data_IF_455231255429
#
_entry.id   IF_455231255429
#
_cell.length_a   1.000
_cell.length_b   1.000
_cell.length_c   1.000
_cell.angle_alpha   90.00
_cell.angle_beta   90.00
_cell.angle_gamma   90.00
#
_symmetry.space_group_name_H-M   'P 1'
#
loop_
_entity.id
_entity.type
_entity.pdbx_description
1 polymer ?
#
# COMPACT_ATOMS: atom_id res chain seq x y z
N UNK A 1 12.93 -17.32 13.74
CA UNK A 1 11.84 -17.34 12.73
C UNK A 1 10.69 -17.48 14.43
N UNK A 2 10.43 -16.06 14.66
CA UNK A 2 9.27 -16.29 15.19
C UNK A 2 8.24 -16.73 14.69
N UNK A 3 7.69 -17.69 15.17
CA UNK A 3 6.19 -18.90 14.76
C UNK A 3 5.15 -17.71 14.87
N UNK A 4 3.95 -17.60 14.53
CA UNK A 4 3.25 -16.85 14.40
C UNK A 4 1.95 -17.67 15.79
N UNK A 5 1.65 -16.96 16.85
CA UNK A 5 1.20 -18.15 17.60
C UNK A 5 -0.60 -18.87 17.00
N UNK A 6 -0.69 -18.46 16.04
CA UNK A 6 -2.03 -19.55 15.49
C UNK A 6 -1.88 -19.52 13.97
N UNK A 7 -0.92 -20.64 13.12
CA UNK A 7 -0.92 -20.94 11.74
C UNK A 7 -2.07 -20.78 11.17
N UNK A 8 -2.07 -19.52 10.36
CA UNK A 8 -3.53 -19.38 9.37
C UNK A 8 -3.66 -20.51 8.34
N UNK A 9 -4.88 -21.11 8.38
CA UNK A 9 -5.22 -22.74 7.68
C UNK A 9 -4.69 -22.27 5.98
N UNK A 10 -3.86 -23.43 5.59
CA UNK A 10 -3.55 -23.18 3.85
C UNK A 10 -4.51 -23.08 2.88
N UNK A 11 -4.32 -22.14 2.06
CA UNK A 11 -4.98 -21.92 1.42
C UNK A 11 -6.00 -22.59 0.30
N UNK A 12 -5.12 -24.15 -0.09
CA UNK A 12 -5.41 -25.07 -0.95
C UNK A 12 -6.26 -26.16 0.09
N UNK A 13 -5.97 -25.70 1.25
CA UNK A 13 -7.00 -27.19 2.15
C UNK A 13 -8.35 -25.88 3.19
N UNK A 14 -8.55 -24.62 2.32
CA UNK A 14 -9.76 -23.40 3.41
C UNK A 14 -10.46 -24.64 3.61
N UNK A 15 -11.27 -25.42 2.66
CA UNK A 15 -12.61 -25.97 2.16
C UNK A 15 -13.47 -25.06 1.61
N UNK A 16 -12.99 -23.14 1.27
CA UNK A 16 -13.70 -22.39 0.33
C UNK A 16 -14.19 -23.02 -0.93
N UNK A 17 -15.29 -22.47 -1.12
CA UNK A 17 -15.68 -22.97 -2.52
C UNK A 17 -15.05 -21.63 -3.59
N UNK A 18 -14.09 -21.77 -3.99
CA UNK A 18 -13.55 -20.49 -4.82
C UNK A 18 -13.83 -20.47 -6.57
N UNK A 19 -13.75 -19.05 -7.12
CA UNK A 19 -14.04 -19.78 -8.30
C UNK A 19 -12.98 -20.06 -8.91
N UNK A 20 -12.69 -20.22 -10.39
CA UNK A 20 -11.68 -20.34 -11.21
C UNK A 20 -10.63 -19.02 -10.87
N UNK A 21 -9.48 -19.90 -10.54
CA UNK A 21 -8.30 -19.30 -10.45
C UNK A 21 -6.73 -19.91 -9.81
N UNK A 22 -6.28 -19.12 -9.88
CA UNK A 22 -4.64 -19.74 -9.17
C UNK A 22 -4.08 -19.81 -8.19
N UNK A 23 -3.49 -20.48 -7.48
CA UNK A 23 -2.67 -20.53 -6.54
C UNK A 23 -1.42 -20.19 -6.74
N UNK A 24 -0.52 -19.31 -5.74
CA UNK A 24 0.67 -18.58 -6.34
C UNK A 24 1.58 -18.88 -4.99
N UNK A 25 2.59 -19.39 -5.49
CA UNK A 25 3.58 -20.00 -4.38
C UNK A 25 5.21 -19.45 -5.15
N UNK A 26 5.21 -19.10 -6.21
CA UNK A 26 6.47 -18.58 -6.60
C UNK A 26 7.07 -17.50 -6.19
N UNK A 27 8.35 -17.06 -5.96
CA UNK A 27 8.96 -16.14 -5.37
C UNK A 27 10.42 -16.03 -5.98
N UNK A 28 10.61 -14.92 -5.64
CA UNK A 28 12.37 -15.11 -6.38
C UNK A 28 13.25 -16.29 -5.99
N UNK A 29 13.32 -16.82 -5.23
CA UNK A 29 14.61 -17.69 -5.01
C UNK A 29 14.01 -18.82 -5.13
N UNK A 30 12.64 -19.35 -5.93
CA UNK A 30 11.71 -20.50 -6.32
C UNK A 30 10.48 -20.62 -5.21
N UNK A 31 10.11 -22.06 -5.93
CA UNK A 31 8.80 -22.06 -5.31
C UNK A 31 8.67 -21.98 -3.71
N UNK A 32 7.55 -21.37 -2.50
CA UNK A 32 6.97 -21.19 -1.64
C UNK A 32 6.61 -22.64 -1.33
N UNK A 33 7.19 -22.93 0.06
CA UNK A 33 6.52 -24.00 0.41
C UNK A 33 5.07 -24.56 0.69
N UNK A 34 4.44 -23.04 0.56
CA UNK A 34 2.77 -23.07 0.62
C UNK A 34 2.33 -21.92 -0.50
N UNK A 35 1.49 -21.78 -0.88
CA UNK A 35 0.46 -20.85 -1.52
C UNK A 35 0.70 -19.41 -0.91
N UNK A 36 0.82 -18.59 -0.86
CA UNK A 36 1.09 -17.28 -0.63
C UNK A 36 -0.14 -16.44 -0.46
N UNK A 37 -0.84 -16.98 -2.02
CA UNK A 37 -2.12 -16.16 -1.95
C UNK A 37 -3.02 -17.01 -3.47
N UNK A 38 -4.11 -16.99 -3.25
CA UNK A 38 -4.99 -17.13 -4.48
C UNK A 38 -5.54 -16.03 -5.16
N UNK A 39 -5.61 -16.06 -6.63
CA UNK A 39 -6.00 -14.75 -7.11
C UNK A 39 -7.21 -15.41 -8.18
N UNK A 40 -8.31 -14.56 -8.76
CA UNK A 40 -9.18 -15.19 -9.76
C UNK A 40 -8.58 -14.87 -11.50
N UNK A 41 -8.87 -16.30 -12.15
CA UNK A 41 -8.79 -15.72 -13.55
C UNK A 41 -9.14 -14.97 -14.46
N UNK A 42 -10.28 -14.11 -13.96
CA UNK A 42 -11.09 -13.15 -14.43
C UNK A 42 -11.02 -12.16 -13.77
N UNK A 43 -11.65 -10.42 -14.48
CA UNK A 43 -11.84 -9.62 -13.63
C UNK A 43 -12.59 -9.58 -12.60
N UNK A 44 -12.64 -8.79 -11.19
CA UNK A 44 -13.61 -9.46 -10.05
C UNK A 44 -14.86 -8.36 -10.41
N UNK A 45 -15.89 -8.68 -9.82
CA UNK A 45 -17.15 -8.37 -9.69
C UNK A 45 -17.46 -7.65 -8.81
N UNK A 46 -18.37 -6.48 -8.57
CA UNK A 46 -18.79 -5.59 -7.52
C UNK A 46 -18.80 -6.36 -6.37
N UNK A 47 -19.33 -7.67 -6.63
CA UNK A 47 -19.98 -8.45 -5.05
C UNK A 47 -18.82 -9.31 -4.21
N UNK A 48 -17.68 -9.52 -5.52
CA UNK A 48 -16.83 -10.74 -5.19
C UNK A 48 -15.90 -9.91 -3.75
N UNK A 49 -15.90 -9.01 -3.83
CA UNK A 49 -15.16 -8.12 -2.37
C UNK A 49 -15.82 -8.45 -0.89
N UNK A 50 -16.91 -8.12 -0.88
CA UNK A 50 -17.88 -8.14 0.42
C UNK A 50 -18.40 -10.15 0.19
N UNK A 51 -18.58 -10.48 -0.62
CA UNK A 51 -18.45 -12.12 -0.83
C UNK A 51 -17.70 -13.30 0.48
N UNK A 52 -16.28 -12.83 -0.66
CA UNK A 52 -14.75 -13.27 -0.22
C UNK A 52 -14.38 -13.12 1.54
N UNK A 53 -14.52 -11.58 1.60
CA UNK A 53 -14.43 -11.37 3.01
C UNK A 53 -15.28 -11.91 3.87
N UNK A 54 -16.69 -12.05 3.53
CA UNK A 54 -17.67 -12.69 4.96
C UNK A 54 -16.93 -14.40 4.55
N UNK A 55 -16.92 -15.07 4.15
CA UNK A 55 -16.32 -15.98 3.71
C UNK A 55 -15.09 -16.83 4.37
N UNK A 56 -14.15 -15.80 3.98
CA UNK A 56 -12.64 -15.70 4.43
C UNK A 56 -12.19 -15.01 5.91
N UNK A 57 -13.17 -14.71 6.69
CA UNK A 57 -13.14 -13.94 7.89
C UNK A 57 -12.50 -14.85 8.97
N UNK A 58 -12.95 -16.08 9.05
CA UNK A 58 -13.07 -17.25 9.81
C UNK A 58 -11.59 -17.66 9.90
N UNK A 59 -11.67 -17.80 8.42
CA UNK A 59 -10.15 -18.52 8.26
C UNK A 59 -8.66 -17.52 8.07
N UNK A 60 -8.91 -16.20 8.72
CA UNK A 60 -7.91 -15.72 8.49
C UNK A 60 -7.70 -15.12 7.32
N UNK A 61 -8.28 -14.96 6.01
CA UNK A 61 -8.22 -14.83 4.15
C UNK A 61 -8.74 -13.55 4.25
N UNK A 62 -7.82 -12.72 4.12
CA UNK A 62 -8.27 -11.06 3.65
C UNK A 62 -8.37 -11.19 1.82
N UNK A 63 -9.72 -10.44 1.47
CA UNK A 63 -9.53 -10.31 -0.14
C UNK A 63 -8.96 -8.84 -0.14
N UNK A 64 -8.08 -9.18 -1.70
CA UNK A 64 -7.44 -7.65 -2.16
C UNK A 64 -7.75 -8.09 -3.62
N UNK A 65 -7.67 -6.94 -4.33
CA UNK A 65 -7.76 -6.56 -5.75
C UNK A 65 -6.25 -6.68 -6.46
N UNK A 66 -6.08 -7.76 -7.01
CA UNK A 66 -4.37 -7.67 -7.76
C UNK A 66 -4.47 -7.01 -9.17
N UNK A 67 -3.68 -6.09 -9.47
CA UNK A 67 -3.52 -5.65 -11.15
C UNK A 67 -1.99 -6.38 -11.85
N UNK A 68 -2.16 -6.34 -12.73
CA UNK A 68 -1.56 -6.24 -13.90
C UNK A 68 -0.75 -5.08 -14.41
N UNK A 69 -1.72 -3.99 -13.67
CA UNK A 69 -1.09 -2.57 -14.17
C UNK A 69 -0.89 -2.30 -15.48
N UNK A 70 0.40 -1.24 -15.75
CA UNK A 70 1.42 -0.89 -17.34
C UNK A 70 2.02 -2.23 -17.54
N UNK A 71 2.43 -2.77 -16.62
CA UNK A 71 3.53 -4.38 -16.94
C UNK A 71 3.00 -5.59 -17.40
N UNK A 72 1.82 -5.79 -17.47
CA UNK A 72 0.73 -6.29 -17.36
C UNK A 72 1.75 -7.71 -16.53
N UNK A 73 1.88 -7.93 -15.21
CA UNK A 73 3.11 -8.76 -14.97
C UNK A 73 1.42 -9.17 -13.60
N UNK A 74 1.55 -10.02 -13.46
CA UNK A 74 0.33 -10.85 -12.07
C UNK A 74 0.98 -11.43 -11.45
N UNK A 75 0.72 -11.55 -10.22
CA UNK A 75 1.69 -12.13 -8.70
C UNK A 75 2.37 -13.07 -8.99
N UNK A 76 2.51 -13.84 -9.80
CA UNK A 76 3.36 -14.70 -10.03
C UNK A 76 4.86 -14.59 -10.95
N UNK A 77 5.00 -12.86 -11.26
CA UNK A 77 6.05 -12.62 -11.90
C UNK A 77 5.97 -11.31 -11.44
N UNK A 78 5.66 -10.98 -10.00
CA UNK A 78 6.10 -10.14 -8.86
C UNK A 78 7.63 -10.63 -8.32
N UNK A 79 8.35 -11.27 -8.55
CA UNK A 79 9.31 -11.65 -7.72
C UNK A 79 9.27 -11.76 -5.84
N UNK A 80 7.72 -12.14 -5.84
CA UNK A 80 7.36 -12.13 -4.05
C UNK A 80 8.88 -12.52 -3.03
N UNK A 81 9.14 -12.45 -1.81
CA UNK A 81 10.18 -12.39 -0.91
C UNK A 81 9.53 -12.39 0.28
N UNK A 82 8.92 -13.49 0.40
CA UNK A 82 8.76 -14.37 1.81
C UNK A 82 9.98 -14.08 2.85
N UNK A 83 11.05 -14.79 2.20
CA UNK A 83 12.21 -14.84 3.45
C UNK A 83 12.64 -13.89 3.88
N UNK A 84 12.46 -12.86 2.72
CA UNK A 84 13.05 -11.46 3.21
C UNK A 84 12.53 -10.30 4.19
N UNK A 85 11.57 -11.05 4.31
CA UNK A 85 10.09 -10.04 4.65
C UNK A 85 10.12 -10.41 6.78
N UNK A 86 10.43 -9.69 7.77
CA UNK A 86 10.54 -9.45 8.80
C UNK A 86 9.05 -9.27 9.14
N UNK A 87 8.98 -9.90 10.88
CA UNK A 87 7.53 -9.52 11.32
C UNK A 87 6.96 -7.84 11.74
N UNK A 88 5.67 -7.53 10.93
CA UNK A 88 5.33 -5.88 10.99
C UNK A 88 5.16 -5.39 12.89
N UNK A 89 4.97 -6.33 13.71
CA UNK A 89 4.94 -5.89 15.16
C UNK A 89 6.48 -5.57 15.70
N UNK A 90 7.34 -6.02 14.93
CA UNK A 90 9.07 -5.58 15.88
C UNK A 90 9.23 -4.16 15.37
N UNK A 91 8.32 -3.49 14.42
CA UNK A 91 8.60 -2.15 14.02
C UNK A 91 7.94 -1.24 14.54
N UNK A 92 7.97 -0.37 14.80
CA UNK A 92 7.38 1.08 15.34
C UNK A 92 7.38 1.50 13.97
N UNK A 93 6.06 2.40 13.68
CA UNK A 93 5.25 3.36 12.49
C UNK A 93 5.91 4.44 12.72
N UNK A 94 6.52 5.04 13.99
CA UNK A 94 7.00 6.89 14.23
C UNK A 94 8.47 6.30 13.48
N UNK A 95 8.99 5.53 14.51
CA UNK A 95 10.66 5.25 13.57
C UNK A 95 11.10 4.96 12.50
N UNK A 96 10.05 4.49 11.93
CA UNK A 96 10.48 3.89 10.44
C UNK A 96 10.21 4.97 10.00
N UNK A 97 9.36 5.69 9.94
CA UNK A 97 9.09 7.24 9.09
C UNK A 97 9.96 8.17 9.06
N UNK A 98 10.57 8.29 10.24
CA UNK A 98 11.36 9.18 10.97
C UNK A 98 12.81 8.94 10.18
N UNK A 99 12.76 7.72 10.26
CA UNK A 99 14.24 7.40 9.12
C UNK A 99 14.27 7.25 7.79
N UNK A 100 13.21 6.93 7.07
CA UNK A 100 12.56 7.37 5.53
C UNK A 100 12.81 8.94 5.31
N UNK A 101 12.33 9.48 6.01
CA UNK A 101 12.32 10.86 6.13
C UNK A 101 13.57 11.81 5.89
N UNK A 102 14.60 11.01 7.04
CA UNK A 102 15.84 11.54 6.95
C UNK A 102 16.91 11.19 5.38
N UNK A 103 16.46 9.71 5.15
CA UNK A 103 16.98 9.33 4.27
C UNK A 103 16.63 10.06 2.75
N UNK A 104 15.70 10.20 2.51
CA UNK A 104 15.13 10.86 1.49
C UNK A 104 15.16 12.61 1.98
N UNK A 105 15.20 13.33 2.62
CA UNK A 105 16.01 15.17 3.37
C UNK A 105 17.25 14.87 2.61
N UNK A 106 18.44 14.12 3.25
CA UNK A 106 19.49 14.12 3.11
C UNK A 106 20.12 13.53 1.63
N UNK A 107 19.22 13.06 0.66
CA UNK A 107 19.28 12.53 -0.69
C UNK A 107 18.87 13.13 -1.49
N UNK A 108 18.07 14.36 -1.00
CA UNK A 108 17.93 15.51 -2.46
C UNK A 108 18.54 16.57 -2.86
N UNK A 109 19.72 16.16 -2.52
CA UNK A 109 21.07 17.20 -3.00
C UNK A 109 21.56 16.39 -4.26
N UNK A 110 21.76 14.53 -4.40
CA UNK A 110 22.30 13.91 -5.30
C UNK A 110 21.17 14.07 -6.29
N UNK A 111 19.85 14.19 -6.68
CA UNK A 111 19.19 14.06 -8.08
C UNK A 111 19.98 15.46 -8.66
N UNK A 112 20.73 16.32 -8.45
CA UNK A 112 20.78 17.26 -9.19
C UNK A 112 21.97 17.26 -10.08
N UNK A 113 22.94 16.20 -9.68
CA UNK A 113 24.32 15.95 -10.17
C UNK A 113 24.17 15.20 -11.28
N UNK A 114 23.03 15.14 -11.65
CA UNK A 114 22.56 13.82 -13.02
C UNK A 114 22.90 14.90 -14.36
N UNK A 115 23.91 15.71 -14.87
CA UNK A 115 24.30 15.79 -16.51
C UNK A 115 23.25 15.85 -16.93
N UNK A 116 22.53 17.37 -17.01
CA UNK A 116 21.47 17.80 -18.06
C UNK A 116 22.23 19.54 -18.49
N UNK A 117 22.28 19.82 -19.66
CA UNK A 117 23.10 21.18 -20.07
C UNK A 117 22.06 22.75 -19.89
N UNK A 118 22.36 23.45 -18.49
CA UNK A 118 22.14 24.58 -18.84
C UNK A 118 20.59 25.46 -18.98
N UNK A 119 19.91 24.52 -18.74
CA UNK A 119 18.25 25.38 -18.02
C UNK A 119 18.06 25.91 -16.97
N UNK A 120 17.63 26.90 -16.87
CA UNK A 120 17.50 27.74 -15.57
C UNK A 120 17.09 26.74 -14.54
N UNK A 121 17.57 26.30 -13.07
CA UNK A 121 16.92 25.97 -12.05
C UNK A 121 15.46 26.69 -11.86
N UNK A 122 14.54 26.23 -12.18
CA UNK A 122 13.09 26.79 -11.80
C UNK A 122 13.12 27.29 -10.44
N UNK A 123 12.89 28.51 -9.84
CA UNK A 123 13.36 28.89 -8.17
C UNK A 123 12.10 28.50 -7.73
N UNK A 124 11.26 27.78 -7.85
CA UNK A 124 9.94 26.93 -7.24
C UNK A 124 9.60 25.91 -6.68
N UNK A 125 10.51 25.68 -5.98
CA UNK A 125 10.24 24.24 -4.94
C UNK A 125 10.55 25.07 -3.65
N UNK A 126 9.63 25.90 -3.31
CA UNK A 126 9.97 26.53 -1.39
C UNK A 126 8.98 25.71 -0.55
N UNK A 127 8.09 24.75 -1.01
CA UNK A 127 7.66 23.57 -0.11
C UNK A 127 7.82 22.13 -0.32
N UNK A 128 9.14 22.09 -0.70
CA UNK A 128 9.22 20.76 -0.42
C UNK A 128 10.42 20.34 1.13
N UNK A 129 10.28 19.39 2.13
CA UNK A 129 11.58 18.97 2.61
C UNK A 129 12.90 19.63 2.31
N UNK A 130 13.37 20.38 2.37
CA UNK A 130 14.81 20.82 2.43
C UNK A 130 15.95 19.89 2.90
N UNK A 131 17.37 19.65 2.30
CA UNK A 131 18.32 19.39 3.69
C UNK A 131 18.03 19.90 4.98
N UNK A 132 18.19 18.41 5.80
CA UNK A 132 17.87 18.98 7.38
C UNK A 132 17.17 19.60 8.00
N UNK A 133 15.88 19.51 7.37
CA UNK A 133 14.38 19.57 7.85
C UNK A 133 14.25 18.36 9.15
N UNK A 134 13.90 18.33 10.01
CA UNK A 134 13.42 17.87 10.88
C UNK A 134 12.05 16.81 11.03
N UNK A 135 12.04 15.63 11.11
CA UNK A 135 10.79 14.63 11.05
C UNK A 135 9.54 15.80 11.56
N UNK A 136 8.47 16.13 11.47
CA UNK A 136 7.24 16.57 12.12
C UNK A 136 6.87 15.80 12.68
N UNK A 137 6.85 14.51 12.94
CA UNK A 137 5.77 13.86 13.93
C UNK A 137 5.08 13.44 13.32
N UNK A 138 4.09 11.98 14.00
CA UNK A 138 3.20 11.47 13.03
C UNK A 138 1.49 12.58 12.81
N UNK A 139 1.19 12.38 12.27
CA UNK A 139 -0.23 13.35 12.31
C UNK A 139 -0.87 12.67 13.24
N UNK A 140 -2.00 13.57 13.84
CA UNK A 140 -2.71 12.93 14.76
C UNK A 140 -4.23 12.46 14.02
N UNK A 141 -4.86 11.68 15.09
CA UNK A 141 -6.26 11.00 14.94
C UNK A 141 -7.22 12.19 14.34
N UNK A 142 -7.49 12.04 13.18
CA UNK A 142 -8.30 13.14 12.54
C UNK A 142 -9.90 12.95 13.85
N UNK A 143 -10.48 14.03 13.93
CA UNK A 143 -11.32 14.46 14.76
C UNK A 143 -12.82 13.98 14.12
N UNK A 144 -12.86 13.82 12.87
CA UNK A 144 -13.79 13.09 12.10
C UNK A 144 -14.31 11.79 12.42
N UNK A 145 -15.68 11.78 12.97
CA UNK A 145 -15.97 10.21 12.72
C UNK A 145 -15.93 9.90 11.70
N UNK A 146 -15.81 8.42 11.69
CA UNK A 146 -15.65 7.41 10.37
C UNK A 146 -17.57 7.12 10.02
N UNK A 147 -17.73 7.32 8.32
CA UNK A 147 -19.08 7.80 8.04
C UNK A 147 -19.66 6.04 8.53
N UNK A 148 -18.98 5.07 8.31
CA UNK A 148 -19.12 3.80 7.88
C UNK A 148 -17.95 3.13 8.95
N UNK A 149 -18.49 1.66 8.74
CA UNK A 149 -16.96 0.73 9.05
C UNK A 149 -16.03 0.18 7.94
N UNK A 150 -15.12 0.11 8.51
CA UNK A 150 -13.64 0.53 7.73
C UNK A 150 -13.98 -0.40 6.11
N UNK A 151 -14.19 -2.04 6.85
CA UNK A 151 -14.44 -3.18 5.74
C UNK A 151 -15.48 -2.60 4.61
N UNK A 152 -16.73 -1.93 5.12
CA UNK A 152 -17.56 -1.54 4.18
C UNK A 152 -17.41 -0.30 2.97
N UNK A 153 -16.30 0.97 4.02
CA UNK A 153 -16.12 1.70 2.82
C UNK A 153 -14.76 0.90 1.86
N UNK A 154 -13.80 -0.47 2.32
CA UNK A 154 -13.17 -1.01 1.46
C UNK A 154 -13.60 -1.57 0.37
N UNK A 155 -15.03 -2.14 0.69
CA UNK A 155 -15.83 -2.88 0.02
C UNK A 155 -16.63 -1.80 -1.04
N UNK A 156 -16.86 -0.89 -0.65
CA UNK A 156 -17.49 0.38 -1.49
C UNK A 156 -16.16 0.81 -2.77
N UNK A 157 -15.08 0.75 -2.25
CA UNK A 157 -13.93 1.42 -3.16
C UNK A 157 -13.79 0.23 -4.11
N UNK A 158 -13.80 -1.25 -3.93
CA UNK A 158 -13.40 -2.42 -4.68
C UNK A 158 -14.15 -2.40 -5.50
N UNK A 159 -15.81 -1.92 -4.88
CA UNK A 159 -16.47 -2.15 -6.11
C UNK A 159 -16.79 -1.25 -6.85
N UNK A 160 -16.46 -0.07 -6.63
CA UNK A 160 -16.35 0.64 -8.00
C UNK A 160 -15.14 0.56 -8.81
N UNK A 161 -14.28 0.39 -8.09
CA UNK A 161 -13.09 -0.43 -9.35
C UNK A 161 -13.38 -1.76 -10.42
N UNK A 162 -14.39 -2.16 -9.16
CA UNK A 162 -14.71 -3.73 -10.08
C UNK A 162 -15.57 -3.04 -11.37
N UNK A 163 -16.37 -2.60 -11.13
CA UNK A 163 -17.68 -2.09 -12.00
C UNK A 163 -17.06 -1.12 -13.12
N UNK A 164 -16.08 -0.38 -12.63
CA UNK A 164 -15.40 0.33 -14.34
C UNK A 164 -13.88 -0.70 -15.15
N UNK A 165 -14.76 -1.14 -16.40
CA UNK A 165 -13.55 -2.46 -16.70
C UNK A 165 -13.14 -1.28 -17.81
N UNK A 166 -13.13 0.23 -17.92
CA UNK A 166 -12.82 0.72 -18.81
C UNK A 166 -11.26 2.15 -17.96
N UNK A 167 -11.09 1.61 -17.13
CA UNK A 167 -9.87 2.72 -16.63
C UNK A 167 -8.72 2.08 -16.39
N UNK A 168 -7.91 2.83 -15.64
CA UNK A 168 -6.40 1.89 -15.17
C UNK A 168 -6.70 0.69 -14.33
N UNK A 169 -7.46 0.51 -13.65
CA UNK A 169 -7.62 -0.88 -12.95
C UNK A 169 -8.63 -1.89 -13.47
N UNK A 170 -9.16 -1.26 -14.52
CA UNK A 170 -9.88 -2.10 -15.43
C UNK A 170 -9.40 -3.47 -15.63
N UNK A 171 -9.67 -4.91 -15.32
CA UNK A 171 -9.76 -6.03 -15.16
C UNK A 171 -8.83 -6.28 -14.38
N UNK A 172 -8.85 -5.38 -12.62
CA UNK A 172 -8.31 -5.93 -11.52
C UNK A 172 -8.72 -7.74 -11.41
N UNK A 173 -8.05 -8.48 -10.57
CA UNK A 173 -8.82 -9.63 -10.21
C UNK A 173 -8.99 -9.51 -8.79
N UNK A 174 -9.41 -10.23 -8.37
CA UNK A 174 -9.96 -10.73 -6.86
C UNK A 174 -9.18 -11.43 -6.16
N UNK A 175 -8.29 -11.68 -4.74
CA UNK A 175 -7.57 -12.26 -4.74
C UNK A 175 -8.10 -12.58 -3.09
N UNK A 176 -7.25 -13.58 -2.55
CA UNK A 176 -7.57 -14.07 -1.24
C UNK A 176 -5.94 -14.15 -0.70
N UNK A 177 -5.60 -13.40 0.38
CA UNK A 177 -4.30 -13.49 0.94
C UNK A 177 -4.58 -13.95 2.64
N UNK A 178 -3.62 -14.77 2.79
CA UNK A 178 -3.68 -15.54 4.64
C UNK A 178 -2.94 -14.12 5.48
N UNK A 179 -3.83 -13.07 5.89
CA UNK A 179 -3.38 -12.20 7.11
C UNK A 179 -4.07 -12.01 7.72
N UNK A 180 -4.23 -11.42 9.04
CA UNK A 180 -5.04 -10.92 10.31
C UNK A 180 -5.46 -9.59 9.98
N UNK A 181 -4.63 -8.87 9.55
CA UNK A 181 -4.87 -7.30 9.08
C UNK A 181 -5.11 -7.66 7.68
N UNK A 182 -5.57 -6.44 7.20
CA UNK A 182 -5.41 -5.43 5.83
C UNK A 182 -4.09 -4.86 5.64
N UNK A 183 -3.66 -4.27 6.70
CA UNK A 183 -2.45 -3.38 6.97
C UNK A 183 -1.15 -4.90 6.32
N UNK A 184 -1.36 -5.68 7.00
CA UNK A 184 -0.09 -7.00 6.95
C UNK A 184 -0.05 -7.72 5.59
N UNK A 185 -1.17 -7.59 4.39
CA UNK A 185 -1.13 -8.30 3.19
C UNK A 185 -0.13 -8.15 2.14
N UNK A 186 0.62 -7.10 2.58
CA UNK A 186 1.99 -7.09 1.70
C UNK A 186 2.97 -7.93 2.40
N UNK A 187 3.24 -7.78 3.60
CA UNK A 187 4.26 -8.70 3.83
C UNK A 187 3.77 -10.14 4.17
N UNK A 188 2.65 -10.72 4.31
CA UNK A 188 2.07 -11.75 4.35
C UNK A 188 2.68 -12.87 3.08
N UNK A 189 2.58 -12.39 1.99
CA UNK A 189 3.08 -12.55 0.51
C UNK A 189 4.34 -12.09 0.19
N UNK A 190 5.26 -11.68 0.91
CA UNK A 190 6.19 -10.74 0.83
C UNK A 190 6.52 -9.94 -0.42
N UNK A 191 5.67 -8.97 -0.69
CA UNK A 191 5.83 -7.98 -1.82
C UNK A 191 6.29 -6.63 -1.80
N UNK A 192 7.29 -7.26 -3.26
CA UNK A 192 8.76 -6.51 -3.74
C UNK A 192 8.13 -5.24 -4.14
N UNK A 193 7.50 -4.62 -3.99
CA UNK A 193 7.39 -3.64 -5.11
C UNK A 193 8.08 -2.41 -5.18
N UNK A 194 7.93 -2.22 -3.60
CA UNK A 194 9.29 -0.70 -2.95
C UNK A 194 10.69 -1.24 -2.92
N UNK A 195 10.90 -2.19 -3.85
CA UNK A 195 12.34 -2.81 -4.02
C UNK A 195 13.42 -1.61 -3.85
N UNK A 196 13.46 -0.65 -4.63
CA UNK A 196 14.22 0.36 -4.41
C UNK A 196 14.43 1.57 -3.25
N UNK A 197 13.22 1.00 -2.54
CA UNK A 197 13.57 1.96 -1.20
C UNK A 197 13.28 1.48 0.00
N UNK A 198 12.98 0.22 -0.24
CA UNK A 198 13.13 -0.97 0.95
C UNK A 198 12.70 -2.35 0.67
N UNK A 199 13.80 -2.85 1.12
CA UNK A 199 13.19 -4.69 0.66
C UNK A 199 12.76 -5.47 1.90
N UNK A 200 12.80 -4.87 3.30
CA UNK A 200 11.89 -5.29 4.41
C UNK A 200 10.54 -4.34 4.49
N UNK A 201 9.47 -5.18 3.29
CA UNK A 201 8.07 -4.05 3.23
C UNK A 201 7.13 -4.41 4.85
N UNK A 202 7.85 -5.61 5.55
CA UNK A 202 6.79 -4.94 6.94
C UNK A 202 7.28 -3.98 7.86
N UNK A 203 8.35 -3.16 7.21
CA UNK A 203 8.47 -2.02 7.99
C UNK A 203 7.28 -1.19 7.33
N UNK A 204 7.26 -1.19 5.61
CA UNK A 204 5.72 -0.19 5.28
C UNK A 204 4.53 -0.82 6.51
N UNK A 205 4.58 -2.28 6.62
CA UNK A 205 3.51 -2.41 6.65
C UNK A 205 3.23 -2.53 8.41
N UNK A 206 4.10 -1.90 9.29
CA UNK A 206 4.24 -1.25 10.53
C UNK A 206 3.15 0.24 10.44
N UNK A 207 3.62 1.13 9.12
CA UNK A 207 3.27 2.06 8.87
C UNK A 207 1.83 2.08 8.42
N UNK A 208 1.30 0.88 7.90
CA UNK A 208 -0.02 0.62 7.27
C UNK A 208 -0.98 -0.03 8.45
N UNK A 209 -0.35 -0.33 9.37
CA UNK A 209 -1.09 -0.54 10.69
C UNK A 209 -1.31 0.47 11.54
N UNK A 210 -0.19 1.27 11.32
CA UNK A 210 -0.72 2.92 11.79
C UNK A 210 -1.88 3.50 11.69
N UNK A 211 -1.62 3.62 9.90
CA UNK A 211 -2.76 4.34 9.52
C UNK A 211 -4.27 3.28 9.63
N UNK A 212 -4.11 1.94 9.69
CA UNK A 212 -5.14 1.02 10.32
C UNK A 212 -6.02 1.69 11.01
N UNK A 213 -5.28 1.64 12.32
CA UNK A 213 -5.75 2.03 13.99
C UNK A 213 -6.39 4.16 13.51
N UNK A 214 -5.31 4.81 12.60
CA UNK A 214 -5.82 6.21 13.14
C UNK A 214 -6.65 6.35 12.10
N UNK A 215 -6.71 6.07 10.99
CA UNK A 215 -7.87 6.42 9.84
C UNK A 215 -8.71 5.45 9.14
N UNK A 216 -8.50 4.45 10.10
CA UNK A 216 -9.16 3.32 8.99
C UNK A 216 -8.82 2.70 8.34
N UNK A 217 -7.72 2.39 7.67
CA UNK A 217 -7.55 2.61 6.51
C UNK A 217 -7.24 0.80 5.71
N UNK A 218 -7.46 0.44 4.92
CA UNK A 218 -7.38 -1.08 4.61
C UNK A 218 -6.81 -0.70 2.80
N UNK A 219 -6.31 -1.80 2.84
CA UNK A 219 -5.48 -1.96 1.43
C UNK A 219 -6.40 -2.86 0.49
N UNK A 220 -6.76 -1.94 -0.48
CA UNK A 220 -7.31 -2.12 -1.57
C UNK A 220 -6.66 -3.16 -3.37
N UNK A 221 -6.12 -2.35 -3.20
CA UNK A 221 -5.37 -3.32 -4.59
C UNK A 221 -3.85 -2.99 -4.44
N UNK A 222 -3.26 -3.95 -4.89
CA UNK A 222 -1.75 -3.78 -4.95
C UNK A 222 -1.82 -4.68 -6.60
N UNK A 223 -0.42 -3.64 -7.13
CA UNK A 223 0.01 -4.28 -8.24
C UNK A 223 1.55 -4.52 -8.32
N UNK A 224 2.17 -4.62 -8.86
CA UNK A 224 3.50 -4.22 -9.01
C UNK A 224 4.11 -3.96 -8.40
N UNK A 225 4.12 -2.86 -8.23
CA UNK A 225 4.71 -1.65 -8.02
C UNK A 225 3.94 -0.25 -7.30
N UNK A 226 2.54 -0.74 -7.37
CA UNK A 226 1.67 0.19 -7.04
C UNK A 226 0.73 -0.53 -5.69
N UNK A 227 0.10 0.40 -4.92
CA UNK A 227 -1.10 0.19 -3.95
C UNK A 227 -1.93 1.33 -3.92
N UNK A 228 -3.01 0.50 -3.72
CA UNK A 228 -4.32 1.74 -3.04
C UNK A 228 -5.26 1.08 -1.87
N UNK A 229 -5.21 1.90 -1.07
CA UNK A 229 -5.68 1.92 0.26
C UNK A 229 -6.64 2.73 0.67
N UNK A 230 -8.41 2.56 0.76
CA UNK A 230 -9.41 2.99 1.16
C UNK A 230 -8.98 3.74 2.63
N UNK A 231 -9.88 4.73 3.21
CA UNK A 231 -9.95 5.69 4.09
C UNK A 231 -11.21 5.86 4.84
N UNK A 232 -11.29 5.23 5.72
CA UNK A 232 -12.52 5.55 6.56
C UNK A 232 -12.75 7.25 7.53
N UNK A 233 -11.55 7.18 7.80
CA UNK A 233 -11.74 8.41 8.65
C UNK A 233 -10.08 9.90 7.56
N UNK A 234 -10.73 10.38 6.77
CA UNK A 234 -10.02 11.06 6.05
C UNK A 234 -9.96 11.88 7.08
N UNK A 235 -8.08 13.37 6.88
CA UNK A 235 -7.87 13.80 7.77
C UNK A 235 -9.11 15.56 6.98
N UNK A 236 -10.02 16.51 7.69
CA UNK A 236 -11.14 17.30 7.43
C UNK A 236 -10.13 18.95 7.59
N UNK A 237 -9.18 18.78 7.58
CA UNK A 237 -8.57 20.20 7.91
C UNK A 237 -7.27 20.16 6.94
N UNK A 238 -7.24 21.16 6.36
CA UNK A 238 -5.33 21.06 6.21
C UNK A 238 -4.40 20.89 6.75
N UNK A 239 -4.20 21.61 8.18
CA UNK A 239 -2.96 21.21 8.84
C UNK A 239 -3.07 19.15 9.62
N UNK A 240 -4.71 18.94 9.41
CA UNK A 240 -4.16 17.40 8.89
C UNK A 240 -3.99 16.71 8.27
N UNK A 241 -4.30 17.57 7.05
CA UNK A 241 -3.88 16.82 5.73
C UNK A 241 -2.13 17.35 5.46
N UNK A 242 -1.64 18.32 6.18
CA UNK A 242 -0.10 18.60 5.97
C UNK A 242 0.32 17.49 6.59
N UNK A 243 0.03 17.44 7.81
CA UNK A 243 0.66 16.58 8.73
C UNK A 243 0.80 15.33 7.99
N UNK A 244 -0.24 14.82 7.69
CA UNK A 244 -0.26 13.45 6.95
C UNK A 244 0.87 13.57 5.69
N UNK A 245 0.21 14.23 4.53
CA UNK A 245 1.08 14.75 3.78
C UNK A 245 2.88 14.38 4.13
N UNK A 246 3.11 15.04 5.14
CA UNK A 246 4.57 14.32 5.40
C UNK A 246 4.76 13.09 5.45
N UNK A 247 4.12 12.46 6.02
CA UNK A 247 3.81 11.08 6.36
C UNK A 247 3.69 10.13 5.00
N UNK A 248 3.33 10.33 3.86
CA UNK A 248 2.87 10.11 2.91
C UNK A 248 4.11 10.15 2.24
N UNK A 249 5.01 11.43 2.13
CA UNK A 249 6.45 11.96 1.38
C UNK A 249 7.60 10.93 1.77
N UNK A 250 7.66 10.33 3.31
CA UNK A 250 8.45 9.77 3.76
C UNK A 250 7.86 8.22 3.63
N UNK A 251 6.68 7.67 3.73
CA UNK A 251 6.35 6.09 3.04
C UNK A 251 6.35 6.06 1.28
N UNK A 252 6.51 7.23 0.90
CA UNK A 252 6.45 6.85 -0.74
C UNK A 252 6.62 8.34 -1.55
N UNK A 253 7.82 8.63 -1.25
CA UNK A 253 8.61 10.03 -1.62
C UNK A 253 8.11 10.21 -3.68
N UNK A 254 7.96 9.28 -4.33
CA UNK A 254 7.64 9.27 -5.83
C UNK A 254 6.34 9.78 -5.99
N UNK A 255 5.45 9.69 -5.05
CA UNK A 255 4.53 10.27 -5.75
C UNK A 255 4.51 12.14 -5.25
N UNK A 256 5.31 12.34 -5.39
CA UNK A 256 5.59 13.63 -4.69
C UNK A 256 6.83 14.57 -5.68
N UNK A 257 8.05 13.59 -5.71
CA UNK A 257 9.08 13.89 -6.47
C UNK A 257 9.08 13.64 -7.76
N UNK A 258 8.65 12.61 -8.40
CA UNK A 258 8.00 12.61 -10.03
C UNK A 258 6.81 12.94 -10.66
N UNK A 259 5.44 13.74 -9.78
CA UNK A 259 4.85 14.07 -9.99
C UNK A 259 4.52 15.47 -9.34
N UNK A 260 4.67 16.32 -11.14
CA UNK A 260 4.06 17.82 -11.32
C UNK A 260 2.81 17.47 -10.17
N UNK A 261 2.74 18.88 -9.14
CA UNK A 261 3.56 20.00 -9.12
C UNK A 261 4.70 20.03 -7.92
N UNK A 262 5.12 18.68 -7.78
CA UNK A 262 6.49 18.72 -6.75
C UNK A 262 6.50 19.20 -5.53
N UNK A 263 4.96 19.41 -5.20
CA UNK A 263 4.91 20.50 -3.45
C UNK A 263 4.40 19.59 -2.86
N UNK A 264 4.71 19.68 -1.50
CA UNK A 264 4.13 19.01 -0.54
C UNK A 264 2.75 19.51 0.12
N UNK A 265 2.51 20.66 0.17
CA UNK A 265 1.05 21.42 0.60
C UNK A 265 0.18 21.21 -0.45
N UNK A 266 0.25 21.31 -2.52
CA UNK A 266 -0.53 21.13 -3.51
C UNK A 266 -0.67 19.60 -3.27
N UNK A 267 0.34 18.52 -2.69
CA UNK A 267 0.11 17.47 -2.58
C UNK A 267 -1.19 17.11 -1.49
N UNK A 268 -1.07 17.63 0.23
CA UNK A 268 -1.97 17.65 1.03
C UNK A 268 -2.97 17.90 0.33
N UNK A 269 -3.38 19.48 -0.17
CA UNK A 269 -4.84 19.62 -0.21
C UNK A 269 -5.40 18.83 -1.68
N UNK A 270 -4.80 18.10 -2.47
CA UNK A 270 -4.96 17.63 -3.68
C UNK A 270 -5.40 15.96 -3.88
N UNK A 271 -3.95 15.29 -2.95
CA UNK A 271 -4.38 14.27 -2.70
C UNK A 271 -4.68 13.37 -1.64
N UNK A 272 -4.38 14.32 -0.25
CA UNK A 272 -4.91 13.83 1.00
C UNK A 272 -6.24 14.50 1.42
N UNK A 273 -6.58 15.74 1.86
CA UNK A 273 -7.72 16.48 1.98
C UNK A 273 -8.88 15.78 1.43
N UNK A 274 -9.81 15.73 2.59
CA UNK A 274 -11.00 14.85 2.02
C UNK A 274 -10.88 13.64 1.40
N UNK A 275 -9.59 13.14 1.33
CA UNK A 275 -9.82 11.70 0.11
C UNK A 275 -10.02 10.70 1.14
N UNK A 276 -11.40 10.04 0.69
CA UNK A 276 -11.49 8.05 1.04
C UNK A 276 -10.53 7.42 0.50
N UNK A 277 -9.66 7.87 -0.21
CA UNK A 277 -8.30 6.49 -0.48
C UNK A 277 -7.01 7.05 -1.11
N UNK A 278 -6.42 6.71 -0.58
CA UNK A 278 -5.09 6.91 -1.48
C UNK A 278 -4.42 6.05 -2.22
N UNK A 279 -3.28 6.64 -3.18
CA UNK A 279 -2.53 5.67 -4.06
C UNK A 279 -1.27 5.79 -4.42
N UNK A 280 -0.18 4.97 -4.01
CA UNK A 280 0.80 4.85 -3.68
C UNK A 280 1.96 4.30 -4.98
N UNK A 281 2.85 4.64 -5.47
CA UNK A 281 3.85 4.16 -6.59
C UNK A 281 5.00 4.10 -6.25
N UNK A 282 6.03 3.06 -6.39
CA UNK A 282 7.41 3.36 -6.49
C UNK A 282 7.91 2.78 -7.50
N UNK A 283 9.30 3.56 -7.64
CA UNK A 283 9.80 3.53 -9.47
C UNK A 283 10.95 2.96 -9.03
#
# INVERSE_FOLDING_TARGET
>A
MATLPNPLPDLASSGLVLPPGSLVDATLDGPWHEPLLWHADGPAAPRDWPDLRAAGRRLGLLPVLVTGGRRDQWPKDWDLCPDGTSYPGDHDAEEVLAGYWADHVDHADDADNGIGDGAAADEHHEDRPGPGSSWPGLAPVPAREAAEDADTAAAGLAGVIAADAGEWLGGARIALVPARRSADIPAAIGWSGPMNHENDVARLCAVLRSWEDRFDARVVVLGFDTMIVSVGRPPATIEEARALAAEHYAFCPDNIDQAPPHDLDAYAEKAVLNQEAWSFWWD
#
